data_IF_840337420153
#
_entry.id   IF_840337420153
#
_cell.length_a   1.000
_cell.length_b   1.000
_cell.length_c   1.000
_cell.angle_alpha   90.00
_cell.angle_beta   90.00
_cell.angle_gamma   90.00
#
_symmetry.space_group_name_H-M   'P 1'
#
loop_
_entity.id
_entity.type
_entity.pdbx_description
1 polymer ?
#
# COMPACT_ATOMS: atom_id res chain seq x y z
N UNK A 1 -8.38 18.67 -18.09
CA UNK A 1 -7.67 18.26 -16.85
C UNK A 1 -8.46 17.77 -15.46
N UNK A 2 -9.41 17.94 -15.42
CA UNK A 2 -10.42 17.21 -14.43
C UNK A 2 -10.15 15.47 -14.91
N UNK A 3 -10.22 14.89 -15.89
CA UNK A 3 -10.52 13.66 -15.99
C UNK A 3 -9.14 12.99 -15.26
N UNK A 4 -8.08 14.00 -15.53
CA UNK A 4 -6.96 13.44 -15.18
C UNK A 4 -6.97 13.07 -13.15
N UNK A 5 -7.72 14.08 -12.75
CA UNK A 5 -7.98 14.20 -11.46
C UNK A 5 -8.56 13.07 -11.31
N UNK A 6 -9.85 13.42 -11.72
CA UNK A 6 -10.74 12.24 -11.18
C UNK A 6 -10.22 10.76 -11.24
N UNK A 7 -9.13 10.07 -12.52
CA UNK A 7 -8.41 8.85 -12.36
C UNK A 7 -8.08 9.03 -11.00
N UNK A 8 -6.66 9.88 -10.74
CA UNK A 8 -5.96 10.38 -9.87
C UNK A 8 -6.40 10.08 -8.64
N UNK A 9 -7.94 10.55 -8.13
CA UNK A 9 -8.32 10.46 -6.87
C UNK A 9 -9.10 9.00 -6.52
N UNK A 10 -9.77 8.75 -8.00
CA UNK A 10 -10.49 6.91 -8.08
C UNK A 10 -9.44 6.64 -7.77
N UNK A 11 -8.32 6.19 -8.09
CA UNK A 11 -7.02 5.66 -7.48
C UNK A 11 -6.32 5.92 -5.76
N UNK A 12 -6.94 6.71 -5.28
CA UNK A 12 -6.22 7.04 -4.20
C UNK A 12 -4.89 7.78 -4.09
N UNK A 13 -4.84 8.75 -5.40
CA UNK A 13 -3.85 9.70 -5.51
C UNK A 13 -2.21 8.77 -5.11
N UNK A 14 -2.48 7.94 -6.39
CA UNK A 14 -0.89 7.04 -6.22
C UNK A 14 -0.11 7.88 -7.47
N UNK A 15 1.24 8.03 -6.96
CA UNK A 15 2.24 8.74 -7.96
C UNK A 15 2.07 8.45 -9.58
N UNK A 16 2.59 9.34 -9.98
CA UNK A 16 2.69 9.25 -11.30
C UNK A 16 3.37 8.29 -12.59
N UNK A 17 4.52 7.63 -11.64
CA UNK A 17 5.18 6.65 -11.87
C UNK A 17 3.68 5.16 -12.11
N UNK A 18 3.15 5.02 -11.06
CA UNK A 18 1.99 3.49 -11.03
C UNK A 18 1.00 4.41 -11.34
N UNK A 19 0.27 5.69 -11.78
CA UNK A 19 -0.54 6.23 -12.23
C UNK A 19 -0.67 6.12 -13.62
N UNK A 20 0.56 6.47 -14.33
CA UNK A 20 0.75 6.85 -16.12
C UNK A 20 0.12 5.54 -16.97
N UNK A 21 0.73 4.56 -16.28
CA UNK A 21 0.45 3.14 -17.42
C UNK A 21 -0.46 2.39 -16.70
N UNK A 22 -1.23 2.83 -15.75
CA UNK A 22 -2.46 2.34 -15.57
C UNK A 22 -3.69 2.91 -16.28
N UNK A 23 -3.27 4.67 -16.49
CA UNK A 23 -4.61 5.33 -17.01
C UNK A 23 -5.12 4.84 -18.41
N UNK A 24 -4.75 4.10 -19.40
CA UNK A 24 -5.01 3.45 -20.81
C UNK A 24 -5.72 2.39 -19.98
N UNK A 25 -5.93 1.75 -19.24
CA UNK A 25 -6.74 0.31 -18.85
C UNK A 25 -7.72 0.95 -17.70
N UNK A 26 -7.77 2.17 -16.79
CA UNK A 26 -8.23 2.32 -15.87
C UNK A 26 -9.51 2.96 -16.48
N UNK A 27 -9.05 4.04 -17.91
CA UNK A 27 -10.03 4.69 -18.58
C UNK A 27 -10.77 3.75 -19.90
N UNK A 28 -10.47 2.46 -20.35
CA UNK A 28 -11.29 2.14 -20.92
C UNK A 28 -12.50 1.05 -20.00
N UNK A 29 -11.89 0.76 -18.31
CA UNK A 29 -12.92 0.27 -17.30
C UNK A 29 -14.20 1.01 -17.16
N UNK A 30 -13.35 2.47 -17.30
CA UNK A 30 -14.80 3.62 -16.46
C UNK A 30 -15.64 4.21 -18.16
N UNK A 31 -15.08 3.72 -19.41
CA UNK A 31 -15.83 3.85 -20.57
C UNK A 31 -16.74 3.01 -20.42
N UNK A 32 -16.31 1.52 -20.66
CA UNK A 32 -17.17 0.27 -20.47
C UNK A 32 -18.03 0.44 -19.29
N UNK A 33 -18.23 0.73 -18.07
CA UNK A 33 -18.84 1.12 -17.06
C UNK A 33 -20.36 2.30 -17.37
N UNK A 34 -19.69 2.98 -18.24
CA UNK A 34 -20.38 4.87 -18.23
C UNK A 34 -20.11 5.47 -16.91
N UNK A 35 -19.13 5.30 -16.57
CA UNK A 35 -18.66 5.97 -15.55
C UNK A 35 -17.56 7.14 -15.87
N UNK A 36 -17.33 7.73 -17.09
CA UNK A 36 -16.60 8.60 -17.54
C UNK A 36 -17.41 10.13 -17.14
N UNK A 37 -16.77 10.96 -16.75
CA UNK A 37 -17.28 12.34 -17.01
C UNK A 37 -18.03 12.86 -17.96
N UNK A 38 -19.53 13.56 -17.98
CA UNK A 38 -20.30 13.85 -19.46
C UNK A 38 -19.03 14.74 -20.15
N UNK A 39 -18.38 15.25 -19.65
CA UNK A 39 -17.49 16.72 -19.99
C UNK A 39 -16.05 15.77 -20.95
N UNK A 40 -16.01 14.58 -20.97
CA UNK A 40 -14.27 13.94 -21.17
C UNK A 40 -14.92 13.61 -22.55
N UNK A 41 -14.82 14.45 -23.64
CA UNK A 41 -14.45 13.71 -25.03
C UNK A 41 -13.43 13.16 -25.51
N UNK A 42 -13.74 12.72 -26.28
CA UNK A 42 -13.05 11.33 -27.16
C UNK A 42 -11.56 11.94 -27.38
N UNK A 43 -10.92 12.75 -27.46
CA UNK A 43 -9.85 13.67 -27.48
C UNK A 43 -8.86 13.77 -26.48
N UNK A 44 -10.09 14.21 -25.14
CA UNK A 44 -9.68 14.31 -23.86
C UNK A 44 -9.10 13.11 -23.22
N UNK A 45 -9.96 11.81 -23.40
CA UNK A 45 -9.38 10.51 -23.09
C UNK A 45 -8.30 9.97 -23.78
N UNK A 46 -8.22 9.96 -24.84
CA UNK A 46 -6.85 9.79 -25.76
C UNK A 46 -5.83 10.54 -25.14
N UNK A 47 -5.84 12.12 -25.03
CA UNK A 47 -4.57 12.28 -24.28
C UNK A 47 -4.08 12.07 -22.93
N UNK A 48 -4.91 11.97 -22.23
CA UNK A 48 -5.12 11.81 -20.65
C UNK A 48 -4.26 10.08 -20.79
N UNK A 49 -4.77 8.99 -21.72
CA UNK A 49 -4.21 7.86 -21.93
C UNK A 49 -2.62 7.86 -22.02
N UNK A 50 -2.61 8.54 -23.00
CA UNK A 50 -1.01 8.99 -23.06
C UNK A 50 -0.22 9.53 -22.37
N UNK A 51 -0.16 9.91 -21.27
CA UNK A 51 0.22 11.11 -20.68
C UNK A 51 1.76 10.06 -20.09
N UNK A 52 2.75 10.87 -19.80
CA UNK A 52 4.23 10.48 -19.65
C UNK A 52 3.52 10.84 -17.83
N UNK A 53 4.90 9.84 -17.06
CA UNK A 53 4.29 9.99 -15.64
C UNK A 53 5.39 11.18 -15.57
N UNK A 54 5.87 12.06 -15.58
CA UNK A 54 6.38 13.25 -15.40
C UNK A 54 5.80 14.23 -15.65
N UNK A 55 4.78 14.18 -16.72
CA UNK A 55 3.31 14.90 -17.23
C UNK A 55 2.59 14.64 -16.25
N UNK A 56 1.89 13.70 -15.66
CA UNK A 56 0.94 13.48 -14.83
C UNK A 56 1.16 14.40 -13.41
N UNK A 57 2.38 13.99 -13.21
CA UNK A 57 3.20 14.46 -11.67
C UNK A 57 2.87 16.26 -11.80
N UNK A 58 3.27 16.64 -13.09
CA UNK A 58 3.43 17.76 -13.50
C UNK A 58 1.76 18.62 -13.11
N UNK A 59 1.13 18.44 -14.36
CA UNK A 59 -0.30 18.70 -13.84
C UNK A 59 -0.95 18.24 -12.27
N UNK A 60 -0.64 17.49 -12.04
CA UNK A 60 -1.70 16.62 -10.84
C UNK A 60 -1.21 17.85 -9.33
N UNK A 61 0.37 18.32 -9.65
CA UNK A 61 1.23 19.28 -8.78
C UNK A 61 0.16 20.23 -8.20
N UNK A 62 -0.80 20.88 -8.79
CA UNK A 62 -1.42 22.00 -7.68
C UNK A 62 -2.83 21.06 -6.88
N UNK A 63 -2.79 20.05 -6.85
CA UNK A 63 -4.11 19.20 -5.91
C UNK A 63 -3.19 18.80 -5.31
N UNK A 64 -1.48 18.25 -5.14
CA UNK A 64 -1.34 17.79 -3.80
C UNK A 64 -1.45 18.53 -2.60
N UNK A 65 -2.05 17.93 -2.01
CA UNK A 65 -1.73 18.49 -0.28
C UNK A 65 -0.54 18.30 0.48
N UNK A 66 -0.15 19.48 0.90
CA UNK A 66 1.24 19.90 1.34
C UNK A 66 1.09 19.09 2.32
N UNK A 67 0.67 18.01 2.85
CA UNK A 67 0.66 17.73 4.11
C UNK A 67 2.25 17.83 5.16
N UNK A 68 1.84 18.16 6.26
CA UNK A 68 3.39 17.68 7.16
C UNK A 68 4.31 16.80 6.80
N UNK A 69 5.42 17.21 6.79
CA UNK A 69 6.21 15.95 6.27
C UNK A 69 6.85 15.42 7.46
N UNK A 70 5.98 15.19 8.43
CA UNK A 70 6.26 14.37 9.57
C UNK A 70 5.42 13.50 10.22
N UNK A 71 5.61 12.22 10.04
CA UNK A 71 4.76 11.27 10.40
C UNK A 71 5.63 10.43 11.44
N UNK A 72 4.68 10.17 12.75
CA UNK A 72 5.81 9.41 13.83
C UNK A 72 5.82 8.15 13.24
N UNK A 73 7.08 7.55 13.20
CA UNK A 73 7.35 6.63 13.28
C UNK A 73 7.19 5.20 14.30
N UNK A 74 6.45 3.99 13.89
CA UNK A 74 6.96 3.23 15.57
C UNK A 74 7.88 2.61 14.77
N UNK A 75 9.31 2.51 14.16
CA UNK A 75 10.12 2.07 14.22
C UNK A 75 11.13 2.62 15.38
N UNK A 76 11.69 1.73 16.05
CA UNK A 76 12.59 2.41 16.51
C UNK A 76 13.85 1.00 16.24
N UNK A 77 15.08 1.97 15.68
CA UNK A 77 16.06 1.22 15.05
C UNK A 77 16.71 0.47 16.09
N UNK A 78 16.72 -1.52 15.87
CA UNK A 78 16.91 -2.35 16.60
C UNK A 78 18.14 -3.34 16.49
N UNK A 79 19.40 -3.05 16.59
CA UNK A 79 20.51 -3.53 15.91
C UNK A 79 20.34 -5.19 16.56
N UNK A 80 20.05 -5.82 16.94
CA UNK A 80 19.97 -7.21 17.90
C UNK A 80 19.36 -8.40 16.76
N UNK A 81 18.50 -7.59 15.86
CA UNK A 81 17.87 -9.38 15.09
C UNK A 81 17.89 -9.50 13.83
N UNK A 82 18.75 -8.74 13.28
CA UNK A 82 19.15 -8.71 11.91
C UNK A 82 20.12 -9.55 12.07
N UNK A 83 20.68 -9.59 12.72
CA UNK A 83 22.06 -10.82 12.59
C UNK A 83 21.44 -12.55 13.11
N UNK A 84 20.37 -12.86 12.96
CA UNK A 84 19.93 -14.04 13.92
C UNK A 84 19.17 -15.01 12.86
N UNK A 85 18.38 -14.05 11.83
CA UNK A 85 17.62 -14.33 10.70
C UNK A 85 19.13 -14.81 9.00
N UNK A 86 18.92 -15.52 8.94
CA UNK A 86 20.10 -15.66 7.23
C UNK A 86 19.11 -14.49 6.78
N UNK A 87 20.00 -13.45 6.45
CA UNK A 87 19.67 -12.34 5.44
C UNK A 87 19.91 -13.26 4.05
N UNK A 88 19.14 -13.78 3.71
CA UNK A 88 18.97 -14.49 1.42
C UNK A 88 19.49 -12.97 0.99
N UNK A 89 20.93 -13.25 0.51
CA UNK A 89 21.31 -11.62 -0.28
C UNK A 89 20.61 -12.31 -1.32
N UNK A 90 20.84 -11.32 -2.20
CA UNK A 90 19.83 -11.31 -3.85
C UNK A 90 20.48 -11.88 -4.94
N UNK A 91 21.56 -12.82 -4.62
CA UNK A 91 22.19 -14.04 -5.58
C UNK A 91 21.38 -15.47 -5.29
N UNK A 92 20.59 -15.56 -4.71
CA UNK A 92 20.00 -17.01 -4.05
C UNK A 92 18.63 -16.81 -4.59
N UNK A 93 18.05 -15.49 -5.27
CA UNK A 93 16.73 -15.43 -5.83
C UNK A 93 16.37 -15.70 -7.43
N UNK A 94 15.83 -16.89 -7.71
CA UNK A 94 15.66 -16.31 -9.29
C UNK A 94 14.22 -15.53 -9.49
N UNK A 95 14.52 -14.56 -9.71
CA UNK A 95 13.81 -13.33 -9.39
C UNK A 95 12.41 -13.34 -10.47
N UNK A 96 12.49 -14.50 -11.40
CA UNK A 96 11.90 -13.73 -12.79
C UNK A 96 10.23 -14.95 -12.62
N UNK A 97 10.08 -15.66 -11.39
CA UNK A 97 8.99 -16.61 -10.84
C UNK A 97 8.15 -15.79 -9.96
N UNK A 98 6.55 -15.78 -9.78
CA UNK A 98 5.85 -15.81 -9.20
C UNK A 98 6.30 -16.58 -7.56
N UNK A 99 5.47 -16.11 -6.29
CA UNK A 99 5.35 -16.59 -5.09
C UNK A 99 6.47 -16.10 -4.21
N UNK A 100 7.41 -15.17 -4.60
CA UNK A 100 8.13 -14.74 -3.30
C UNK A 100 7.37 -12.82 -3.06
N UNK A 101 7.06 -13.20 -1.80
CA UNK A 101 6.97 -11.99 -1.56
C UNK A 101 7.65 -11.18 -0.23
N UNK A 102 7.57 -9.86 -0.15
CA UNK A 102 8.19 -8.74 0.51
C UNK A 102 6.61 -8.65 1.46
N UNK A 103 6.94 -8.68 2.60
CA UNK A 103 5.84 -8.08 3.69
C UNK A 103 6.21 -7.17 4.36
N UNK A 104 5.09 -5.97 4.80
CA UNK A 104 5.15 -4.94 5.97
C UNK A 104 4.20 -4.97 6.54
N UNK A 105 4.65 -4.00 7.42
CA UNK A 105 3.43 -3.76 8.51
C UNK A 105 3.12 -2.30 9.03
N UNK A 106 2.17 -1.87 8.45
CA UNK A 106 1.89 -0.46 8.16
C UNK A 106 0.96 -0.15 9.57
N UNK A 107 1.15 0.71 10.37
CA UNK A 107 0.95 1.37 11.59
C UNK A 107 -0.20 2.50 11.11
N UNK A 108 -1.14 2.30 12.01
CA UNK A 108 -2.70 3.05 11.54
C UNK A 108 -3.17 3.90 12.60
N UNK A 109 -1.69 4.93 13.47
CA UNK A 109 -1.46 5.39 14.63
C UNK A 109 -1.69 7.08 14.65
N UNK A 110 -2.36 7.40 13.30
CA UNK A 110 -2.06 8.65 12.74
C UNK A 110 -1.01 9.64 13.33
N UNK A 111 -0.91 10.26 14.32
CA UNK A 111 -0.13 11.50 14.82
C UNK A 111 0.53 10.86 15.75
N UNK A 112 0.42 9.73 17.11
CA UNK A 112 1.03 9.57 17.85
C UNK A 112 1.07 8.22 18.22
N UNK A 113 2.25 7.34 18.15
CA UNK A 113 2.49 5.85 18.41
C UNK A 113 2.42 5.49 19.99
N UNK A 114 1.98 6.50 20.18
CA UNK A 114 1.15 5.86 21.60
C UNK A 114 -0.05 5.29 21.71
N UNK A 115 -0.56 3.95 22.04
CA UNK A 115 -1.55 3.13 22.59
C UNK A 115 -1.56 2.23 21.20
N UNK A 116 -3.13 1.46 21.73
CA UNK A 116 -3.11 0.34 20.74
C UNK A 116 -3.57 0.95 18.81
N UNK A 117 -3.14 -0.01 18.02
CA UNK A 117 -3.82 0.77 17.32
C UNK A 117 -4.05 -0.36 15.73
N UNK A 118 -4.71 -0.65 14.86
CA UNK A 118 -4.50 -1.38 13.86
C UNK A 118 -3.59 -1.20 12.78
N UNK A 119 -3.14 -2.43 12.28
CA UNK A 119 -1.98 -2.77 11.64
C UNK A 119 -2.71 -3.03 10.13
N UNK A 120 -2.00 -2.86 9.18
CA UNK A 120 -2.69 -3.61 7.71
C UNK A 120 -1.11 -4.54 7.29
N UNK A 121 -1.29 -5.94 7.18
CA UNK A 121 -0.08 -6.73 6.89
C UNK A 121 0.09 -6.15 5.23
N UNK A 122 1.03 -6.00 4.30
CA UNK A 122 0.70 -5.76 3.06
C UNK A 122 1.86 -6.73 3.01
N UNK A 123 1.70 -8.10 1.65
CA UNK A 123 2.59 -8.87 0.75
C UNK A 123 2.52 -7.97 -0.70
N UNK A 124 3.30 -8.34 -0.99
CA UNK A 124 3.64 -7.73 -2.44
C UNK A 124 5.25 -8.90 -3.41
N UNK A 125 4.09 -9.48 -3.77
CA UNK A 125 4.88 -10.27 -4.91
C UNK A 125 6.01 -10.06 -5.88
N UNK A 126 7.02 -9.89 -5.68
CA UNK A 126 8.49 -9.40 -6.08
C UNK A 126 8.72 -9.46 -7.50
N UNK A 127 8.12 -10.52 -8.10
CA UNK A 127 8.45 -10.85 -9.71
C UNK A 127 6.70 -10.01 -10.16
N UNK A 128 5.83 -10.15 -10.03
CA UNK A 128 4.68 -9.95 -10.37
C UNK A 128 3.93 -8.22 -10.19
N UNK A 129 4.37 -8.12 -8.85
CA UNK A 129 4.26 -6.91 -7.98
C UNK A 129 2.09 -7.38 -8.11
N UNK A 130 2.05 -8.29 -7.07
CA UNK A 130 0.77 -8.44 -7.24
C UNK A 130 0.53 -8.41 -5.49
N UNK A 131 -0.50 -7.62 -5.03
CA UNK A 131 -0.86 -7.05 -3.76
C UNK A 131 -1.82 -7.67 -3.11
N UNK A 132 -1.37 -8.00 -1.72
CA UNK A 132 -2.45 -8.82 -0.86
C UNK A 132 -2.13 -7.77 0.70
N UNK A 133 -3.64 -7.66 1.51
CA UNK A 133 -3.66 -7.06 2.54
C UNK A 133 -4.40 -7.62 3.79
N UNK A 134 -3.98 -8.03 4.97
CA UNK A 134 -4.52 -7.99 6.12
C UNK A 134 -4.80 -7.17 6.91
N UNK A 135 -6.02 -6.73 6.95
CA UNK A 135 -6.21 -5.62 8.54
C UNK A 135 -6.20 -6.53 9.87
N UNK A 136 -5.06 -6.06 10.97
CA UNK A 136 -4.85 -6.32 11.73
C UNK A 136 -5.00 -6.06 13.35
N UNK A 137 -5.01 -6.29 14.69
CA UNK A 137 -5.52 -6.34 15.61
C UNK A 137 -4.40 -5.38 16.38
N UNK A 138 -3.51 -6.06 16.17
CA UNK A 138 -1.57 -5.71 17.17
C UNK A 138 -1.32 -6.77 15.88
N UNK A 139 0.28 -6.14 16.16
CA UNK A 139 1.64 -7.24 15.74
C UNK A 139 1.59 -7.74 16.59
N UNK A 140 1.37 -9.00 17.16
CA UNK A 140 1.87 -10.22 18.32
C UNK A 140 1.58 -11.30 16.59
N UNK A 141 2.89 -11.60 16.57
CA UNK A 141 3.06 -13.26 15.56
C UNK A 141 1.79 -14.28 15.55
N UNK A 142 1.21 -14.59 16.37
CA UNK A 142 -0.16 -15.45 16.41
C UNK A 142 -0.88 -14.55 15.43
N UNK A 143 -0.70 -13.00 15.71
CA UNK A 143 -2.23 -12.32 14.63
C UNK A 143 -1.54 -12.40 13.31
N UNK A 144 -0.62 -12.26 12.98
CA UNK A 144 0.62 -12.41 11.69
C UNK A 144 0.14 -13.28 11.58
N UNK A 145 0.87 -14.44 11.82
CA UNK A 145 0.75 -15.72 11.28
C UNK A 145 -0.56 -16.23 10.76
N UNK A 146 -1.64 -16.41 11.64
CA UNK A 146 -2.95 -16.27 11.24
C UNK A 146 -3.56 -15.55 9.57
N UNK A 147 -2.99 -14.44 10.10
CA UNK A 147 -3.25 -13.61 8.77
C UNK A 147 -2.73 -14.10 7.67
N UNK A 148 -1.14 -14.45 7.69
CA UNK A 148 -0.42 -15.07 6.42
C UNK A 148 -1.21 -16.49 5.96
N UNK A 149 -1.71 -17.58 6.85
CA UNK A 149 -2.25 -18.78 6.65
C UNK A 149 -3.32 -18.17 5.70
N UNK A 150 -4.47 -17.52 6.10
CA UNK A 150 -5.48 -16.87 5.29
C UNK A 150 -5.15 -16.02 4.38
N UNK A 151 -4.08 -15.27 4.36
CA UNK A 151 -4.05 -14.94 2.62
C UNK A 151 -2.89 -15.96 1.74
N UNK A 152 -2.14 -16.94 1.87
CA UNK A 152 -1.75 -17.89 1.46
C UNK A 152 -3.05 -18.46 0.84
N UNK A 153 -4.17 -18.67 1.04
CA UNK A 153 -5.53 -19.30 0.81
C UNK A 153 -5.95 -18.42 -0.76
N UNK A 154 -6.18 -17.35 -0.83
CA UNK A 154 -6.36 -16.47 -1.53
C UNK A 154 -5.43 -15.84 -2.80
N UNK A 155 -4.62 -16.39 -2.49
CA UNK A 155 -3.60 -15.71 -3.53
C UNK A 155 -4.06 -16.59 -4.70
N UNK A 156 -4.01 -16.13 -6.20
CA UNK A 156 -4.20 -16.64 -7.58
C UNK A 156 -2.55 -17.72 -7.70
N UNK A 157 -1.37 -17.94 -7.23
CA UNK A 157 -0.61 -19.07 -6.78
C UNK A 157 0.39 -18.69 -5.83
N UNK A 158 1.35 -19.75 -5.67
CA UNK A 158 1.47 -20.74 -4.28
C UNK A 158 2.76 -19.93 -3.92
N UNK A 159 2.44 -19.33 -2.46
CA UNK A 159 3.31 -18.44 -1.80
C UNK A 159 4.40 -19.55 -1.39
N UNK A 160 6.07 -19.40 -2.44
CA UNK A 160 7.25 -19.71 -2.01
C UNK A 160 7.79 -19.38 -1.06
N UNK A 161 8.05 -17.94 -1.07
CA UNK A 161 8.94 -17.35 0.43
C UNK A 161 8.46 -15.98 1.00
N UNK A 162 8.81 -15.67 1.48
CA UNK A 162 8.29 -14.73 2.10
C UNK A 162 9.81 -13.51 3.06
N UNK A 163 9.96 -12.49 2.72
CA UNK A 163 11.39 -11.72 3.48
C UNK A 163 10.24 -10.36 3.92
N UNK A 164 11.00 -9.63 5.07
CA UNK A 164 11.15 -8.68 6.04
C UNK A 164 11.80 -7.43 5.76
N UNK A 165 12.41 -7.55 5.00
CA UNK A 165 13.60 -6.14 4.76
C UNK A 165 13.14 -5.76 3.51
N UNK A 166 13.69 -4.48 2.94
CA UNK A 166 12.90 -3.60 1.92
C UNK A 166 14.80 -3.30 1.34
N UNK A 167 14.55 -4.30 -0.04
CA UNK A 167 15.34 -3.57 -1.01
C UNK A 167 14.61 -3.18 -2.39
N UNK A 168 15.22 -2.26 -2.93
CA UNK A 168 14.87 -1.25 -3.57
C UNK A 168 15.28 -1.58 -4.95
N UNK A 169 14.20 -2.60 -5.33
CA UNK A 169 14.31 -2.45 -7.19
C UNK A 169 13.42 -2.28 -7.97
N UNK A 170 12.83 -1.60 -9.17
CA UNK A 170 12.01 -0.82 -10.14
C UNK A 170 11.97 -1.41 -11.24
N UNK A 171 11.14 -2.11 -11.70
CA UNK A 171 11.10 -2.69 -12.90
C UNK A 171 9.87 -1.92 -13.55
N UNK A 172 10.29 -1.98 -14.71
CA UNK A 172 8.92 -2.00 -15.67
C UNK A 172 7.43 -1.18 -15.63
N UNK A 173 7.11 0.09 -15.18
CA UNK A 173 5.61 -0.35 -14.71
C UNK A 173 4.57 -0.98 -15.56
N UNK A 174 3.76 -1.96 -14.96
CA UNK A 174 2.46 -2.50 -15.06
C UNK A 174 1.75 -2.49 -14.39
N UNK A 175 0.65 -3.10 -14.60
CA UNK A 175 -0.55 -3.56 -13.93
C UNK A 175 -0.30 -5.25 -13.11
N UNK A 176 -0.42 -5.22 -11.56
CA UNK A 176 -0.04 -7.00 -11.33
C UNK A 176 -0.86 -7.69 -12.34
N UNK A 177 -2.11 -7.48 -12.55
CA UNK A 177 -2.83 -8.55 -13.56
C UNK A 177 -2.10 -9.00 -14.56
N UNK A 178 -1.68 -7.61 -15.11
CA UNK A 178 -0.89 -7.73 -16.60
C UNK A 178 0.46 -8.33 -16.11
N UNK A 179 1.24 -8.56 -15.11
CA UNK A 179 2.54 -9.30 -14.89
C UNK A 179 2.50 -10.71 -14.15
N UNK A 180 0.98 -10.81 -13.61
CA UNK A 180 0.99 -12.28 -13.53
C UNK A 180 0.29 -12.95 -14.63
N UNK A 181 -0.73 -12.56 -15.77
CA UNK A 181 -0.97 -13.03 -16.76
C UNK A 181 0.88 -13.03 -17.60
N UNK A 182 1.20 -12.18 -17.61
CA UNK A 182 2.77 -12.21 -18.49
C UNK A 182 3.68 -13.24 -17.65
N UNK A 183 3.68 -13.72 -16.78
CA UNK A 183 4.66 -14.57 -16.00
C UNK A 183 4.09 -16.27 -16.30
N UNK A 184 3.13 -16.28 -16.97
CA UNK A 184 2.45 -17.87 -17.59
C UNK A 184 2.51 -18.85 -16.26
N UNK A 185 2.41 -18.45 -15.14
CA UNK A 185 2.19 -19.71 -13.98
C UNK A 185 0.80 -20.23 -13.83
N UNK A 186 -0.02 -19.47 -14.10
CA UNK A 186 -1.62 -19.36 -13.88
C UNK A 186 -1.93 -20.66 -14.80
N UNK A 187 -2.72 -21.93 -14.38
CA UNK A 187 -3.80 -22.73 -15.39
C UNK A 187 -4.68 -21.72 -15.59
N UNK A 188 -5.22 -22.08 -17.02
CA UNK A 188 -6.19 -21.70 -17.78
C UNK A 188 -7.32 -21.35 -17.12
N UNK A 189 -8.12 -22.32 -15.87
CA UNK A 189 -8.80 -22.27 -15.00
C UNK A 189 -8.73 -21.17 -14.58
N UNK A 190 -7.54 -20.83 -13.68
CA UNK A 190 -7.31 -19.67 -12.63
C UNK A 190 -7.34 -17.96 -14.13
N UNK A 191 -6.79 -18.14 -14.89
CA UNK A 191 -6.34 -17.09 -16.23
C UNK A 191 -8.20 -16.60 -16.10
N UNK A 192 -9.17 -17.64 -16.30
CA UNK A 192 -10.44 -17.47 -16.78
C UNK A 192 -11.39 -16.74 -15.19
N UNK A 193 -10.89 -17.00 -14.37
CA UNK A 193 -11.56 -16.67 -13.04
C UNK A 193 -10.75 -15.18 -12.75
N UNK A 194 -9.58 -15.02 -12.56
CA UNK A 194 -9.20 -13.63 -12.71
C UNK A 194 -9.70 -12.75 -13.41
N UNK A 195 -9.88 -13.02 -14.93
CA UNK A 195 -10.95 -12.55 -15.83
C UNK A 195 -11.84 -11.76 -15.62
N UNK A 196 -13.02 -13.32 -15.04
CA UNK A 196 -13.94 -12.85 -14.58
C UNK A 196 -14.06 -12.06 -13.45
N UNK A 197 -13.24 -12.14 -12.78
CA UNK A 197 -13.45 -11.22 -11.47
C UNK A 197 -12.76 -9.67 -11.73
N UNK A 198 -11.81 -9.78 -12.48
CA UNK A 198 -11.00 -8.27 -13.26
C UNK A 198 -12.65 -7.89 -14.29
N UNK A 199 -13.02 -8.46 -14.89
CA UNK A 199 -14.19 -7.88 -15.28
C UNK A 199 -15.27 -7.41 -14.74
N UNK A 200 -15.62 -8.43 -13.61
CA UNK A 200 -16.67 -7.81 -12.64
C UNK A 200 -16.58 -6.53 -11.55
N UNK A 201 -15.05 -6.30 -11.55
CA UNK A 201 -15.23 -5.41 -10.37
C UNK A 201 -15.09 -3.66 -11.14
N UNK A 202 -15.92 -2.82 -10.83
CA UNK A 202 -15.98 -1.21 -11.03
C UNK A 202 -15.29 -1.03 -9.98
N UNK A 203 -14.22 0.26 -10.66
CA UNK A 203 -13.39 0.63 -9.46
C UNK A 203 -13.78 2.31 -9.09
N UNK A 204 -15.48 2.58 -9.43
CA UNK A 204 -16.15 3.69 -8.84
C UNK A 204 -16.68 2.82 -7.89
N UNK A 205 -17.03 1.89 -7.80
CA UNK A 205 -18.12 1.28 -6.59
C UNK A 205 -17.49 0.89 -5.67
N UNK A 206 -16.34 0.16 -6.34
CA UNK A 206 -15.24 -0.05 -5.13
C UNK A 206 -14.49 0.81 -4.35
N UNK A 207 -14.12 1.95 -5.23
CA UNK A 207 -13.63 3.21 -4.21
C UNK A 207 -15.25 3.59 -3.41
N UNK A 208 -16.27 3.53 -3.37
CA UNK A 208 -17.15 4.10 -2.53
C UNK A 208 -17.44 2.95 -1.52
N UNK A 209 -17.37 1.83 -1.33
CA UNK A 209 -17.02 0.61 -0.44
C UNK A 209 -15.93 0.73 0.03
N UNK A 210 -14.97 1.49 -0.19
CA UNK A 210 -14.10 1.19 0.47
C UNK A 210 -13.65 2.53 1.50
N UNK A 211 -14.79 4.07 1.10
CA UNK A 211 -14.90 5.03 1.36
C UNK A 211 -16.14 4.85 2.37
N UNK A 212 -17.00 3.98 2.55
CA UNK A 212 -18.15 3.60 3.07
C UNK A 212 -17.55 2.87 4.26
N UNK A 213 -16.79 1.53 3.91
CA UNK A 213 -16.23 0.62 5.15
C UNK A 213 -15.19 1.99 6.09
N UNK A 214 -14.39 2.74 5.35
CA UNK A 214 -13.76 3.58 6.17
C UNK A 214 -14.22 4.64 7.22
N UNK A 215 -15.26 4.98 6.93
CA UNK A 215 -16.12 6.07 7.74
C UNK A 215 -17.00 5.21 8.50
N UNK A 216 -17.20 4.15 8.75
CA UNK A 216 -17.67 3.28 8.52
C UNK A 216 -16.72 2.62 10.22
N UNK A 217 -15.62 2.50 9.83
CA UNK A 217 -14.26 2.17 11.03
C UNK A 217 -14.02 3.55 11.95
N UNK A 218 -13.97 5.09 11.15
CA UNK A 218 -13.83 6.13 11.91
C UNK A 218 -14.86 6.45 12.86
N UNK A 219 -16.25 6.03 12.55
CA UNK A 219 -17.40 6.28 13.20
C UNK A 219 -17.16 5.31 14.74
N UNK A 220 -16.88 4.14 14.51
CA UNK A 220 -16.61 3.26 15.75
C UNK A 220 -15.35 3.63 16.62
N UNK A 221 -14.51 4.18 16.03
CA UNK A 221 -13.38 4.02 16.72
C UNK A 221 -13.36 5.90 18.00
N UNK A 222 -14.73 6.80 17.30
CA UNK A 222 -14.87 8.07 17.37
C UNK A 222 -14.99 7.85 19.25
N UNK A 223 -15.95 7.37 19.77
CA UNK A 223 -16.16 7.01 20.90
C UNK A 223 -15.20 6.55 22.23
N UNK A 224 -14.06 5.46 21.28
CA UNK A 224 -13.00 5.24 22.24
C UNK A 224 -11.79 6.46 22.46
N UNK A 225 -11.37 7.23 21.10
CA UNK A 225 -10.86 8.36 21.65
C UNK A 225 -11.19 9.32 22.21
N UNK A 226 -12.84 9.41 22.56
CA UNK A 226 -13.10 10.66 23.75
C UNK A 226 -13.08 9.87 24.82
N UNK A 227 -13.21 8.70 25.59
CA UNK A 227 -13.06 8.14 26.73
C UNK A 227 -11.62 7.61 27.27
N UNK A 228 -10.93 8.06 26.28
CA UNK A 228 -9.27 8.23 26.47
C UNK A 228 -8.71 9.63 26.91
N UNK A 229 -9.49 10.19 28.13
CA UNK A 229 -8.49 11.69 28.36
C UNK A 229 -7.15 11.13 28.29
N UNK A 230 -6.16 11.98 27.36
CA UNK A 230 -5.37 12.01 27.26
C UNK A 230 -4.66 12.98 28.18
N UNK A 231 -4.13 12.56 29.29
CA UNK A 231 -3.68 13.47 30.55
C UNK A 231 -2.19 13.68 29.84
N UNK A 232 -2.72 14.95 29.05
CA UNK A 232 -1.51 15.95 28.70
C UNK A 232 -0.65 16.49 29.78
N UNK A 233 0.27 15.56 30.64
CA UNK A 233 1.34 15.72 31.12
C UNK A 233 2.00 16.10 30.61
N UNK A 234 2.32 17.87 30.42
CA UNK A 234 3.60 18.20 29.41
C UNK A 234 5.21 17.26 30.18
N UNK A 235 5.68 16.99 28.96
CA UNK A 235 7.02 16.26 29.22
C UNK A 235 7.91 16.98 30.21
N UNK A 236 8.49 16.55 31.25
CA UNK A 236 9.59 16.93 32.26
C UNK A 236 10.60 18.11 31.30
N UNK A 237 10.53 19.42 31.20
CA UNK A 237 11.53 20.38 31.34
C UNK A 237 13.08 19.83 31.19
N UNK A 238 13.95 19.23 29.72
CA UNK A 238 15.24 19.35 29.77
C UNK A 238 16.54 20.29 30.70
N UNK A 239 16.12 20.17 31.86
CA UNK A 239 17.09 21.05 32.70
C UNK A 239 17.38 20.44 33.86
N UNK A 240 17.65 18.86 34.13
CA UNK A 240 18.04 18.11 34.78
C UNK A 240 19.36 17.01 34.50
N UNK A 241 19.93 17.07 32.98
CA UNK A 241 21.03 16.54 33.01
C UNK A 241 22.70 17.48 33.36
N UNK A 242 22.30 17.52 34.79
CA UNK A 242 23.95 18.37 35.26
C UNK A 242 24.85 16.71 34.90
N UNK A 243 26.01 17.43 33.99
CA UNK A 243 27.20 16.43 34.02
C UNK A 243 27.55 16.10 35.20
N UNK A 244 27.48 14.79 35.57
CA UNK A 244 29.00 14.46 36.88
C UNK A 244 29.70 13.77 35.64
N UNK A 245 31.03 14.69 36.04
CA UNK A 245 32.29 13.60 35.62
C UNK A 245 32.62 12.29 36.43
N UNK A 246 32.78 11.54 35.33
CA UNK A 246 33.72 10.20 36.04
C UNK A 246 34.82 10.37 36.54
N UNK A 247 35.25 10.15 37.82
CA UNK A 247 36.75 10.25 38.49
C UNK A 247 37.32 8.73 37.64
N UNK A 248 38.22 9.48 37.80
CA UNK A 248 39.54 8.23 36.90
C UNK A 248 40.57 7.88 38.14
N UNK A 249 40.83 6.53 38.58
CA UNK A 249 41.16 5.98 39.25
C UNK A 249 41.22 4.88 39.08
#
# INVERSE_FOLDING_TARGET
>A
MELLRACWELTDQICGKRLAPFLPELLERLAARRSLPASASVAVVQRVSRMSPATVDRVLRPYRLRLPRHRPSTTAPGALLKGQVPLRTFADWDQASPGFFEMDLVAHCGWSAAGEFLYTLCLVDVATGWVVCAGLRNKREDTVLAALERLRDDLPFPMLGLDSDNVRQYDRAQTPYRRVLASRILSTARIDELAAEYVALDPVQLKRDIEAAQATLRARAAPLGARARWVTQPAPRSDSYVRQPCPVG
#
